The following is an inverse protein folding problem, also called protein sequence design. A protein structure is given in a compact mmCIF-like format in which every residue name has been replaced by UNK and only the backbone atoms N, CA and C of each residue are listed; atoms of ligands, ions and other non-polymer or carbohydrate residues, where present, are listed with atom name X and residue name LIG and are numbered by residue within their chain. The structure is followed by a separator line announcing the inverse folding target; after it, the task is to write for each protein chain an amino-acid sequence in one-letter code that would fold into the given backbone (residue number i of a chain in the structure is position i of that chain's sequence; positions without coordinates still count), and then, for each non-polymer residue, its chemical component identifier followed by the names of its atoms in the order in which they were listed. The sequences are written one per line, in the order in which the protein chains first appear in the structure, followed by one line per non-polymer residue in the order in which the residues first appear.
data_IF_068856039913
#
_entry.id   IF_068856039913
#
_cell.length_a   1.000
_cell.length_b   1.000
_cell.length_c   1.000
_cell.angle_alpha   90.00
_cell.angle_beta   90.00
_cell.angle_gamma   90.00
#
_symmetry.space_group_name_H-M   'P 1'
#
loop_
_entity.id
_entity.type
_entity.pdbx_description
1 polymer ?
#
# COMPACT_ATOMS: atom_id res chain seq x y z
N UNK A 1 -37.62 -71.40 1.49
CA UNK A 1 -37.60 -69.73 2.50
C UNK A 1 -36.67 -69.00 1.24
N UNK A 2 -37.21 -68.12 0.98
CA UNK A 2 -36.69 -66.77 0.20
C UNK A 2 -35.93 -66.03 0.58
N UNK A 3 -34.58 -66.35 -0.30
CA UNK A 3 -33.52 -65.66 0.26
C UNK A 3 -33.82 -64.37 -0.51
N UNK A 4 -34.17 -62.80 -0.24
CA UNK A 4 -33.84 -61.49 -1.16
C UNK A 4 -32.52 -61.23 -1.52
N UNK A 5 -31.91 -61.28 -2.32
CA UNK A 5 -30.72 -60.56 -2.89
C UNK A 5 -31.07 -59.00 -3.66
N UNK A 6 -30.49 -58.04 -3.11
CA UNK A 6 -30.44 -56.71 -3.58
C UNK A 6 -30.03 -56.53 -5.07
N UNK A 7 -30.91 -56.68 -5.97
CA UNK A 7 -29.53 -56.33 -7.53
C UNK A 7 -29.16 -54.74 -7.76
N UNK A 8 -28.28 -54.73 -7.21
CA UNK A 8 -27.10 -53.34 -7.66
C UNK A 8 -27.11 -52.97 -8.97
N UNK A 9 -27.68 -52.31 -9.55
CA UNK A 9 -27.78 -51.50 -10.65
C UNK A 9 -26.75 -50.76 -11.01
N UNK A 10 -26.04 -50.90 -11.69
CA UNK A 10 -24.65 -50.13 -12.08
C UNK A 10 -25.35 -48.74 -13.02
N UNK A 11 -24.98 -47.57 -12.19
CA UNK A 11 -25.50 -46.45 -12.10
C UNK A 11 -24.66 -45.87 -13.77
N UNK A 12 -25.57 -45.09 -14.49
CA UNK A 12 -24.59 -44.50 -16.25
C UNK A 12 -23.48 -43.54 -15.52
N UNK A 13 -22.38 -44.15 -16.25
CA UNK A 13 -21.24 -43.09 -15.81
C UNK A 13 -21.28 -41.38 -16.19
N UNK A 14 -22.57 -41.01 -16.78
CA UNK A 14 -22.78 -39.47 -17.18
C UNK A 14 -23.69 -39.47 -15.97
N UNK A 15 -24.54 -39.60 -15.11
CA UNK A 15 -24.97 -39.88 -13.76
C UNK A 15 -23.93 -39.17 -12.64
N UNK A 16 -23.01 -39.72 -12.82
CA UNK A 16 -21.79 -39.75 -11.55
C UNK A 16 -20.99 -38.42 -11.83
N UNK A 17 -20.35 -38.60 -13.34
CA UNK A 17 -20.23 -37.05 -13.51
C UNK A 17 -20.50 -35.63 -13.52
N UNK A 18 -22.16 -36.00 -13.47
CA UNK A 18 -22.99 -35.07 -13.64
C UNK A 18 -23.37 -34.03 -11.99
N UNK A 19 -23.19 -35.91 -10.92
CA UNK A 19 -22.82 -35.49 -9.63
C UNK A 19 -21.80 -34.75 -8.90
N UNK A 20 -20.72 -34.96 -9.85
CA UNK A 20 -19.37 -34.85 -9.31
C UNK A 20 -19.51 -33.31 -9.37
N UNK A 21 -19.71 -33.04 -10.92
CA UNK A 21 -19.77 -31.79 -11.36
C UNK A 21 -20.63 -30.38 -10.16
N UNK A 22 -21.78 -30.88 -9.98
CA UNK A 22 -22.72 -30.21 -8.76
C UNK A 22 -21.99 -30.09 -7.29
N UNK A 23 -22.03 -31.54 -7.21
CA UNK A 23 -20.90 -30.97 -5.69
C UNK A 23 -19.47 -29.90 -5.92
N UNK A 24 -18.96 -29.99 -7.25
CA UNK A 24 -18.04 -28.94 -7.24
C UNK A 24 -18.45 -27.56 -7.19
N UNK A 25 -19.31 -27.47 -8.07
CA UNK A 25 -19.67 -26.08 -8.02
C UNK A 25 -20.78 -25.52 -6.38
N UNK A 26 -21.48 -26.52 -5.79
CA UNK A 26 -21.66 -26.36 -4.65
C UNK A 26 -20.63 -25.55 -3.46
N UNK A 27 -19.60 -26.58 -3.94
CA UNK A 27 -18.23 -26.11 -2.73
C UNK A 27 -18.01 -24.81 -3.00
N UNK A 28 -17.40 -24.51 -4.53
CA UNK A 28 -17.48 -23.25 -5.19
C UNK A 28 -18.24 -22.28 -4.57
N UNK A 29 -19.47 -22.32 -4.86
CA UNK A 29 -20.32 -21.45 -4.06
C UNK A 29 -20.55 -21.52 -2.77
N UNK A 30 -20.78 -22.62 -1.80
CA UNK A 30 -20.20 -22.44 -0.45
C UNK A 30 -19.14 -21.46 -0.64
N UNK A 31 -17.51 -21.24 -0.63
CA UNK A 31 -16.69 -20.33 -0.89
C UNK A 31 -16.55 -19.26 -1.20
N UNK A 32 -17.49 -18.84 -2.32
CA UNK A 32 -17.87 -17.39 -2.77
C UNK A 32 -18.57 -16.87 -1.81
N UNK A 33 -19.57 -17.25 -0.81
CA UNK A 33 -20.35 -16.92 0.50
C UNK A 33 -19.92 -16.49 1.23
N UNK A 34 -18.60 -17.10 1.51
CA UNK A 34 -18.14 -16.85 3.03
C UNK A 34 -17.38 -15.45 3.31
N UNK A 35 -17.09 -14.66 4.16
CA UNK A 35 -16.76 -13.38 4.62
C UNK A 35 -15.61 -13.23 3.91
N UNK A 36 -14.78 -14.49 3.75
CA UNK A 36 -13.36 -13.88 3.67
C UNK A 36 -12.95 -13.74 2.14
N UNK A 37 -13.85 -14.34 1.34
CA UNK A 37 -13.95 -14.28 -0.13
C UNK A 37 -14.16 -12.79 -0.79
N UNK A 38 -15.21 -12.24 0.23
CA UNK A 38 -15.17 -10.53 0.07
C UNK A 38 -14.65 -9.98 0.59
N UNK A 39 -14.03 -10.41 1.69
CA UNK A 39 -12.40 -9.01 2.17
C UNK A 39 -11.02 -9.19 1.24
N UNK A 40 -11.36 -10.08 0.60
CA UNK A 40 -10.17 -10.55 -0.64
C UNK A 40 -9.97 -9.73 -1.82
N UNK A 41 -11.77 -9.84 -1.99
CA UNK A 41 -12.43 -8.77 -3.19
C UNK A 41 -11.94 -7.67 -3.26
N UNK A 42 -12.69 -7.09 -1.80
CA UNK A 42 -12.14 -5.53 -1.86
C UNK A 42 -10.84 -4.84 -1.81
N UNK A 43 -9.80 -6.04 -1.15
CA UNK A 43 -7.98 -5.41 -1.23
C UNK A 43 -8.02 -5.65 -2.12
N UNK A 44 -8.22 -6.30 -3.29
CA UNK A 44 -7.98 -6.35 -4.98
C UNK A 44 -8.19 -5.41 -5.64
N UNK A 45 -9.79 -4.99 -5.34
CA UNK A 45 -10.35 -3.55 -6.22
C UNK A 45 -9.44 -2.60 -5.37
N UNK A 46 -9.30 -2.32 -4.71
CA UNK A 46 -8.47 -1.47 -3.80
C UNK A 46 -7.16 -1.00 -4.54
N UNK A 47 -6.47 -1.94 -4.32
CA UNK A 47 -5.25 -2.44 -5.13
C UNK A 47 -5.31 -1.90 -6.82
N UNK A 48 -6.10 -2.36 -6.99
CA UNK A 48 -6.48 -2.45 -9.20
C UNK A 48 -7.27 -1.08 -9.14
N UNK A 49 -7.69 0.05 -8.62
CA UNK A 49 -7.75 1.21 -8.68
C UNK A 49 -6.94 1.63 -9.61
N UNK A 50 -6.51 2.18 -10.28
CA UNK A 50 -5.86 3.22 -11.09
C UNK A 50 -5.71 4.68 -10.73
N UNK A 51 -6.44 5.05 -9.89
CA UNK A 51 -6.67 6.30 -9.25
C UNK A 51 -5.71 6.43 -7.72
N UNK A 52 -5.31 5.48 -7.45
CA UNK A 52 -4.03 5.05 -6.58
C UNK A 52 -3.21 6.02 -6.83
N UNK A 53 -2.54 5.61 -7.75
CA UNK A 53 -1.07 6.15 -7.50
C UNK A 53 -1.14 7.85 -7.83
N UNK A 54 -2.15 8.10 -8.36
CA UNK A 54 -2.25 9.53 -8.37
C UNK A 54 -3.25 10.75 -7.41
N UNK A 55 -3.84 9.12 -6.27
CA UNK A 55 -4.16 9.68 -5.04
C UNK A 55 -3.20 10.12 -3.99
N UNK A 56 -1.61 9.23 -4.36
CA UNK A 56 -0.45 9.21 -3.45
C UNK A 56 -0.11 10.81 -4.08
N UNK A 57 0.41 10.70 -5.69
CA UNK A 57 1.10 11.79 -5.97
C UNK A 57 0.63 13.05 -5.82
N UNK A 58 -1.00 13.64 -5.06
CA UNK A 58 -1.99 14.62 -4.84
C UNK A 58 -1.15 14.64 -3.06
N UNK A 59 -1.13 13.99 -2.57
CA UNK A 59 -1.13 13.86 -1.11
C UNK A 59 0.52 14.52 -0.79
N UNK A 60 1.00 13.96 -1.87
CA UNK A 60 2.64 14.40 -1.74
C UNK A 60 2.82 15.89 -2.31
N UNK A 61 1.67 16.29 -3.36
CA UNK A 61 1.92 17.52 -3.78
C UNK A 61 1.52 18.61 -2.52
N UNK A 62 0.10 18.61 -2.03
CA UNK A 62 -0.08 19.01 -0.77
C UNK A 62 0.56 19.29 0.22
N UNK A 63 1.39 17.91 0.45
CA UNK A 63 2.17 18.03 1.98
C UNK A 63 3.50 19.05 1.51
N UNK A 64 3.68 18.85 0.42
CA UNK A 64 4.91 20.15 0.05
C UNK A 64 4.41 21.95 0.33
N UNK A 65 3.09 21.80 -0.21
CA UNK A 65 2.43 23.69 -0.12
C UNK A 65 2.03 23.56 0.63
N UNK A 66 1.67 22.90 1.58
CA UNK A 66 1.53 22.95 3.36
C UNK A 66 2.77 23.64 4.15
N UNK A 67 3.91 22.79 3.93
CA UNK A 67 5.27 22.73 4.15
C UNK A 67 6.02 24.34 3.90
N UNK A 68 5.62 24.85 2.73
CA UNK A 68 5.95 25.96 1.96
C UNK A 68 5.16 26.87 2.65
N UNK A 69 4.32 26.79 2.73
CA UNK A 69 3.12 27.58 3.37
C UNK A 69 3.33 28.56 4.70
N UNK A 70 3.74 26.74 5.82
CA UNK A 70 4.37 27.33 7.27
C UNK A 70 5.57 28.27 7.03
N UNK A 71 6.13 27.64 6.46
CA UNK A 71 7.78 28.18 5.83
C UNK A 71 7.48 29.64 5.54
N UNK A 72 6.43 30.06 4.69
CA UNK A 72 6.29 31.09 4.63
C UNK A 72 5.86 32.34 5.80
N UNK A 73 5.06 31.53 6.17
CA UNK A 73 4.52 32.22 7.50
C UNK A 73 5.58 32.59 8.86
N UNK A 74 6.30 31.75 9.12
CA UNK A 74 7.21 31.65 10.01
C UNK A 74 8.57 31.25 9.73
N UNK A 75 9.57 32.32 7.94
CA UNK A 75 10.92 31.55 7.57
C UNK A 75 12.04 31.80 8.81
N UNK A 76 12.06 31.93 10.00
CA UNK A 76 12.63 31.19 10.71
C UNK A 76 12.92 30.00 11.93
N UNK A 77 11.83 29.35 11.37
CA UNK A 77 11.76 27.98 11.78
C UNK A 77 12.41 26.90 11.39
N UNK A 78 13.30 27.14 11.92
CA UNK A 78 14.34 25.83 11.73
C UNK A 78 13.78 24.42 11.39
N UNK A 79 12.88 23.83 12.67
CA UNK A 79 12.40 22.64 12.23
C UNK A 79 11.57 22.07 11.11
N UNK A 80 10.52 23.15 10.47
CA UNK A 80 10.21 23.41 9.20
C UNK A 80 10.98 23.14 8.18
N UNK A 81 12.34 24.11 7.98
CA UNK A 81 13.37 23.86 7.14
C UNK A 81 13.65 22.15 7.01
N UNK A 82 13.93 21.81 8.47
CA UNK A 82 14.24 20.38 8.42
C UNK A 82 13.41 19.13 8.20
N UNK A 83 12.08 19.61 8.12
CA UNK A 83 11.08 19.16 7.56
C UNK A 83 10.97 19.19 5.70
N UNK A 84 11.09 19.95 5.46
CA UNK A 84 11.43 20.25 4.16
C UNK A 84 12.28 19.43 3.38
N UNK A 85 13.72 19.56 4.00
CA UNK A 85 15.01 19.16 4.05
C UNK A 85 14.43 17.34 3.94
N UNK A 86 14.04 16.69 4.82
CA UNK A 86 13.39 14.76 5.05
C UNK A 86 12.84 14.77 3.42
N UNK A 87 11.42 16.17 3.46
CA UNK A 87 10.64 15.80 2.52
C UNK A 87 11.16 15.78 1.36
N UNK A 88 12.36 16.04 0.96
CA UNK A 88 12.90 16.11 -0.18
C UNK A 88 14.13 14.97 -0.40
N UNK A 89 14.66 14.57 0.64
CA UNK A 89 14.89 13.21 1.10
C UNK A 89 14.16 11.83 0.37
N UNK A 90 13.34 11.92 0.79
CA UNK A 90 11.94 11.21 0.34
C UNK A 90 11.37 11.08 -1.25
N UNK A 91 11.30 12.15 -1.90
CA UNK A 91 11.49 12.26 -2.82
C UNK A 91 12.70 12.03 -3.81
N UNK A 92 13.89 11.66 -3.48
CA UNK A 92 15.33 11.38 -3.75
C UNK A 92 15.72 12.45 -4.23
N UNK A 93 15.38 13.75 -3.93
CA UNK A 93 15.48 15.12 -4.58
C UNK A 93 16.53 15.57 -3.60
N UNK A 94 17.89 15.24 -3.28
CA UNK A 94 19.18 14.78 -2.55
C UNK A 94 19.53 16.54 -2.70
N UNK A 95 19.76 17.15 -3.50
CA UNK A 95 20.31 19.04 -3.56
C UNK A 95 19.56 19.97 -3.32
N UNK A 96 18.36 19.28 -3.44
CA UNK A 96 17.35 20.02 -2.45
C UNK A 96 17.19 20.07 -0.83
N UNK A 97 16.93 18.66 -0.57
CA UNK A 97 16.89 18.05 0.99
C UNK A 97 18.19 19.37 1.51
N UNK A 98 19.22 18.96 0.96
CA UNK A 98 20.72 19.36 1.61
C UNK A 98 20.46 21.24 1.44
N UNK A 99 20.09 21.97 0.34
CA UNK A 99 19.33 22.95 0.59
C UNK A 99 19.10 23.63 1.66
N UNK A 100 17.84 22.80 1.85
CA UNK A 100 16.96 23.25 3.35
C UNK A 100 17.36 22.71 4.38
N UNK A 101 18.48 21.22 4.52
CA UNK A 101 18.84 21.35 5.72
C UNK A 101 19.63 21.99 6.38
N UNK A 102 20.74 22.95 5.86
CA UNK A 102 21.56 24.21 5.57
C UNK A 102 20.64 24.86 5.80
N UNK A 103 19.64 25.77 5.12
CA UNK A 103 18.62 26.48 6.05
C UNK A 103 18.16 26.22 7.08
N UNK A 104 18.28 25.12 7.63
CA UNK A 104 17.46 24.57 8.99
C UNK A 104 18.63 25.21 9.87
N UNK A 105 19.81 24.80 9.59
CA UNK A 105 20.80 24.87 10.52
C UNK A 105 20.97 26.75 10.89
N UNK A 106 21.21 27.23 9.52
CA UNK A 106 20.71 28.30 9.48
C UNK A 106 20.37 29.16 10.43
N UNK A 107 19.02 28.98 10.58
CA UNK A 107 18.12 29.31 11.45
C UNK A 107 17.87 29.38 12.85
N UNK A 108 18.03 27.88 12.75
CA UNK A 108 17.58 27.07 14.16
C UNK A 108 19.27 27.01 14.80
N UNK A 109 20.37 27.08 14.26
CA UNK A 109 21.74 26.61 15.15
C UNK A 109 21.80 25.05 14.99
N UNK A 110 23.07 24.88 15.25
CA UNK A 110 23.94 23.39 15.13
C UNK A 110 22.84 22.38 15.67
N UNK A 111 22.70 21.22 14.73
CA UNK A 111 21.96 20.44 15.65
C UNK A 111 22.41 18.93 15.27
N UNK A 112 22.75 17.67 15.45
CA UNK A 112 23.17 16.63 15.42
C UNK A 112 22.49 15.72 14.53
N UNK A 113 21.08 16.00 14.87
CA UNK A 113 20.13 15.41 14.23
C UNK A 113 20.00 15.79 12.50
N UNK A 114 19.58 17.11 12.43
CA UNK A 114 20.50 17.33 10.85
C UNK A 114 21.50 17.19 10.25
N UNK A 115 22.39 17.29 10.95
CA UNK A 115 23.84 16.42 10.58
C UNK A 115 23.72 15.23 10.23
N UNK A 116 22.99 14.67 11.09
CA UNK A 116 22.91 12.80 10.30
C UNK A 116 21.81 12.71 9.24
N UNK A 117 21.08 13.78 9.03
CA UNK A 117 20.39 13.45 7.89
C UNK A 117 20.81 14.21 7.01
N UNK A 118 21.85 15.03 6.89
CA UNK A 118 22.58 15.50 5.59
C UNK A 118 23.68 14.15 5.53
N UNK A 119 24.03 13.82 6.05
CA UNK A 119 24.80 11.96 5.79
C UNK A 119 24.03 11.36 5.39
N UNK A 120 23.17 11.18 5.45
CA UNK A 120 22.23 10.20 4.66
C UNK A 120 22.01 10.47 3.39
N UNK A 121 21.81 11.78 3.53
CA UNK A 121 21.71 12.31 1.96
C UNK A 121 22.71 12.20 0.97
N UNK A 122 24.05 12.41 1.72
CA UNK A 122 25.13 12.46 0.83
C UNK A 122 25.46 10.73 0.81
N UNK A 123 24.97 9.96 1.56
CA UNK A 123 25.10 8.79 0.96
C UNK A 123 24.73 8.80 -0.01
N UNK A 124 23.28 8.84 -0.31
CA UNK A 124 22.26 8.43 -1.10
C UNK A 124 22.94 9.16 -2.14
N UNK A 125 23.62 10.42 -2.46
CA UNK A 125 24.09 10.84 -3.17
C UNK A 125 25.34 10.10 -4.13
N UNK A 126 25.78 9.29 -3.66
CA UNK A 126 27.12 8.60 -4.22
C UNK A 126 26.63 7.65 -4.73
#
# INVERSE_FOLDING_TARGET
MSQCEPLLRPMPVKRLTAAVVLMVVACIGGYLLTPKWQAVRQEQTRLADPLHAFSDENVQEKQLLLLQSQIRANPQDGVKWAQLGEYYLWQNAYHNALLAYEQALRVGGENAEIYSAMATVLYYQA
#
